data_IF_631572549857
#
_entry.id   IF_631572549857
#
_cell.length_a   1.000
_cell.length_b   1.000
_cell.length_c   1.000
_cell.angle_alpha   90.00
_cell.angle_beta   90.00
_cell.angle_gamma   90.00
#
_symmetry.space_group_name_H-M   'P 1'
#
loop_
_entity.id
_entity.type
_entity.pdbx_description
1 polymer ?
#
# COMPACT_ATOMS: atom_id res chain seq x y z
N UNK A 1 3.61 -1.70 -43.07
CA UNK A 1 2.89 -1.47 -42.18
C UNK A 1 2.87 -2.71 -40.96
N UNK A 2 3.93 -3.21 -41.00
CA UNK A 2 4.05 -4.49 -40.12
C UNK A 2 5.53 -3.93 -38.50
N UNK A 3 5.15 -2.74 -37.75
CA UNK A 3 5.79 -1.80 -37.07
C UNK A 3 5.02 -1.88 -35.90
N UNK A 4 4.30 -2.40 -35.64
CA UNK A 4 3.41 -2.27 -33.70
C UNK A 4 3.88 -3.65 -33.56
N UNK A 5 4.23 -3.29 -32.14
CA UNK A 5 4.79 -3.91 -30.33
C UNK A 5 5.56 -4.96 -30.63
N UNK A 6 6.73 -4.99 -30.58
CA UNK A 6 7.88 -5.80 -29.98
C UNK A 6 7.65 -6.03 -28.43
N UNK A 7 6.62 -5.89 -27.79
CA UNK A 7 6.54 -6.35 -26.25
C UNK A 7 5.62 -6.47 -25.26
N UNK A 8 4.52 -5.87 -26.26
CA UNK A 8 2.79 -6.51 -25.69
C UNK A 8 2.31 -7.69 -26.10
N UNK A 9 3.06 -8.79 -26.77
CA UNK A 9 2.36 -10.33 -27.06
C UNK A 9 2.02 -10.93 -26.10
N UNK A 10 1.11 -11.26 -25.55
CA UNK A 10 0.89 -12.40 -23.96
C UNK A 10 2.04 -13.11 -24.97
N UNK A 11 2.27 -14.42 -23.86
CA UNK A 11 3.03 -14.68 -24.15
C UNK A 11 2.79 -16.51 -24.80
N UNK A 12 1.01 -16.67 -24.72
CA UNK A 12 0.28 -17.61 -25.52
C UNK A 12 0.56 -17.25 -27.04
N UNK A 13 0.40 -15.96 -27.80
CA UNK A 13 0.08 -15.62 -28.70
C UNK A 13 1.49 -15.58 -29.03
N UNK A 14 2.63 -15.25 -28.71
CA UNK A 14 4.04 -15.51 -28.92
C UNK A 14 4.38 -16.59 -29.47
N UNK A 15 4.61 -17.45 -28.38
CA UNK A 15 4.73 -18.83 -28.74
C UNK A 15 3.55 -19.96 -29.77
N UNK A 16 2.79 -19.35 -29.56
CA UNK A 16 1.71 -19.73 -31.02
C UNK A 16 2.20 -19.33 -32.53
N UNK A 17 2.66 -18.12 -32.52
CA UNK A 17 3.23 -17.35 -33.76
C UNK A 17 4.67 -18.44 -33.81
N UNK A 18 5.45 -18.24 -33.09
CA UNK A 18 6.64 -18.84 -33.14
C UNK A 18 6.28 -20.54 -33.69
N UNK A 19 5.64 -21.15 -33.26
CA UNK A 19 4.91 -22.52 -33.96
C UNK A 19 4.98 -22.08 -35.40
N UNK A 20 4.22 -21.79 -35.74
CA UNK A 20 3.85 -20.95 -37.14
C UNK A 20 5.16 -21.18 -37.82
N UNK A 21 5.95 -20.25 -37.42
CA UNK A 21 7.03 -19.81 -37.94
C UNK A 21 8.02 -21.10 -38.11
N UNK A 22 8.40 -22.12 -36.79
CA UNK A 22 9.15 -23.39 -37.36
C UNK A 22 8.56 -24.18 -37.94
N UNK A 23 7.34 -24.47 -38.14
CA UNK A 23 6.62 -25.49 -38.97
C UNK A 23 6.72 -24.57 -40.63
N UNK A 24 6.89 -23.68 -40.94
CA UNK A 24 7.09 -22.67 -42.24
C UNK A 24 8.50 -23.23 -42.26
N UNK A 25 9.33 -23.26 -41.22
CA UNK A 25 11.37 -23.15 -41.54
C UNK A 25 11.31 -24.70 -41.88
N UNK A 26 10.95 -25.60 -41.24
CA UNK A 26 10.96 -27.11 -41.19
C UNK A 26 10.73 -27.16 -42.86
N UNK A 27 9.19 -27.17 -43.40
CA UNK A 27 8.89 -27.15 -45.03
C UNK A 27 10.32 -26.87 -46.11
N UNK A 28 10.40 -25.22 -45.42
CA UNK A 28 11.65 -24.77 -46.65
C UNK A 28 12.81 -25.58 -45.94
N UNK A 29 12.95 -26.22 -45.06
CA UNK A 29 14.40 -26.67 -44.66
C UNK A 29 13.90 -28.05 -45.31
N UNK A 30 12.74 -29.02 -45.36
CA UNK A 30 13.02 -30.61 -45.98
C UNK A 30 13.00 -30.04 -48.05
N UNK A 31 12.23 -28.48 -48.40
CA UNK A 31 12.55 -28.60 -49.39
C UNK A 31 13.72 -28.05 -50.03
N UNK A 32 15.01 -27.04 -49.28
CA UNK A 32 16.00 -26.95 -49.34
C UNK A 32 17.36 -28.02 -49.51
N UNK A 33 16.79 -29.30 -48.32
CA UNK A 33 17.33 -30.97 -48.67
C UNK A 33 17.13 -31.51 -49.43
N UNK A 34 15.80 -30.71 -50.18
CA UNK A 34 15.56 -31.94 -51.62
C UNK A 34 16.31 -30.84 -52.40
N UNK A 35 16.37 -30.23 -52.70
CA UNK A 35 17.41 -29.34 -53.65
C UNK A 35 18.60 -29.46 -53.62
N UNK A 36 19.20 -29.54 -52.35
CA UNK A 36 20.69 -29.92 -52.21
C UNK A 36 21.01 -31.38 -52.34
N UNK A 37 20.30 -32.04 -52.61
CA UNK A 37 20.24 -33.37 -53.09
C UNK A 37 20.34 -33.58 -54.18
N UNK A 38 19.11 -32.66 -54.68
CA UNK A 38 18.94 -32.77 -56.65
C UNK A 38 20.42 -32.16 -56.99
N UNK A 39 21.13 -31.04 -56.15
CA UNK A 39 22.27 -30.18 -56.83
C UNK A 39 22.99 -31.01 -56.36
N UNK A 40 23.39 -31.76 -55.88
CA UNK A 40 24.70 -32.81 -55.35
C UNK A 40 24.35 -33.76 -56.71
N UNK A 41 23.03 -34.09 -57.09
CA UNK A 41 23.21 -34.98 -58.20
C UNK A 41 23.59 -34.56 -59.68
N UNK A 42 23.64 -33.44 -59.53
CA UNK A 42 23.89 -32.48 -60.72
C UNK A 42 25.31 -32.11 -60.99
N UNK A 43 25.65 -32.13 -59.76
CA UNK A 43 27.90 -31.38 -59.54
C UNK A 43 27.80 -29.87 -59.11
N UNK A 44 26.52 -29.59 -58.92
CA UNK A 44 26.80 -28.23 -58.71
C UNK A 44 26.95 -27.91 -57.37
N UNK A 45 28.11 -27.00 -56.79
CA UNK A 45 28.53 -26.54 -55.17
C UNK A 45 27.14 -26.38 -54.81
N UNK A 46 26.94 -26.60 -53.54
CA UNK A 46 25.71 -25.79 -52.28
C UNK A 46 26.20 -24.80 -51.83
N UNK A 47 25.45 -23.75 -51.87
CA UNK A 47 25.73 -22.30 -50.58
C UNK A 47 24.67 -22.49 -50.17
N UNK A 48 25.13 -21.77 -48.53
CA UNK A 48 24.37 -21.44 -47.59
C UNK A 48 23.64 -22.19 -46.31
N UNK A 49 23.97 -23.32 -46.47
CA UNK A 49 22.99 -24.24 -45.23
C UNK A 49 23.34 -23.63 -43.91
N UNK A 50 24.11 -22.93 -43.68
CA UNK A 50 24.54 -22.72 -42.20
C UNK A 50 23.52 -21.66 -41.98
N UNK A 51 23.12 -20.21 -43.08
CA UNK A 51 22.76 -19.43 -42.78
C UNK A 51 20.98 -19.67 -41.84
N UNK A 52 20.28 -20.90 -42.87
CA UNK A 52 19.39 -21.60 -42.04
C UNK A 52 18.97 -22.34 -40.86
N UNK A 53 20.51 -22.72 -40.53
CA UNK A 53 20.72 -23.58 -39.14
C UNK A 53 20.61 -22.75 -38.09
N UNK A 54 21.42 -21.67 -38.40
CA UNK A 54 21.29 -20.07 -37.19
C UNK A 54 19.59 -19.85 -37.59
N UNK A 55 18.89 -19.75 -38.09
CA UNK A 55 17.92 -19.20 -37.79
C UNK A 55 16.97 -19.77 -37.39
N UNK A 56 17.14 -21.18 -37.39
CA UNK A 56 16.14 -22.61 -36.48
C UNK A 56 16.74 -22.67 -34.95
N UNK A 57 18.40 -22.15 -34.65
CA UNK A 57 18.36 -22.33 -33.21
C UNK A 57 18.31 -21.00 -32.82
N UNK A 58 18.38 -19.99 -33.50
CA UNK A 58 17.64 -18.22 -32.97
C UNK A 58 16.24 -18.71 -32.47
N UNK A 59 15.37 -19.47 -33.33
CA UNK A 59 13.89 -19.91 -33.02
C UNK A 59 13.83 -20.41 -31.77
N UNK A 60 14.73 -21.87 -31.82
CA UNK A 60 14.52 -22.33 -30.23
C UNK A 60 14.93 -21.92 -29.18
N UNK A 61 16.02 -21.12 -29.19
CA UNK A 61 16.08 -20.08 -28.32
C UNK A 61 15.34 -19.29 -27.28
N UNK A 62 14.72 -18.18 -28.50
CA UNK A 62 13.19 -17.41 -28.67
C UNK A 62 12.11 -18.43 -28.27
N UNK A 63 11.62 -19.21 -28.69
CA UNK A 63 10.74 -20.61 -27.82
C UNK A 63 11.27 -20.65 -26.32
N UNK A 64 12.26 -21.05 -25.76
CA UNK A 64 12.92 -21.24 -25.04
C UNK A 64 12.92 -20.31 -24.13
N UNK A 65 13.11 -18.77 -24.18
CA UNK A 65 12.69 -17.37 -23.37
C UNK A 65 11.28 -17.25 -23.21
N UNK A 66 10.72 -17.81 -24.49
CA UNK A 66 9.06 -17.28 -23.98
C UNK A 66 8.37 -18.20 -23.08
N UNK A 67 8.68 -19.54 -23.23
CA UNK A 67 8.47 -20.83 -22.17
C UNK A 67 8.83 -20.38 -20.82
N UNK A 68 9.99 -19.97 -20.88
CA UNK A 68 10.64 -19.20 -18.90
C UNK A 68 9.98 -18.17 -18.80
N UNK A 69 9.85 -17.46 -19.37
CA UNK A 69 8.80 -16.01 -19.50
C UNK A 69 7.45 -16.68 -18.74
N UNK A 70 6.62 -17.56 -19.42
CA UNK A 70 5.35 -18.01 -19.16
C UNK A 70 5.08 -18.14 -17.62
N UNK A 71 5.91 -18.76 -16.66
CA UNK A 71 5.12 -18.50 -15.42
C UNK A 71 5.59 -17.01 -14.61
N UNK A 72 6.12 -16.29 -15.46
CA UNK A 72 6.11 -15.04 -15.07
C UNK A 72 5.18 -14.17 -15.29
N UNK A 73 4.30 -14.41 -16.34
CA UNK A 73 3.45 -13.59 -16.51
C UNK A 73 2.23 -14.36 -16.18
N UNK A 74 1.88 -15.58 -16.10
CA UNK A 74 0.78 -16.51 -15.21
C UNK A 74 1.06 -15.97 -13.69
N UNK A 75 1.85 -15.74 -13.11
CA UNK A 75 1.67 -15.21 -11.36
C UNK A 75 1.61 -14.04 -11.74
N UNK A 76 1.91 -12.43 -12.66
CA UNK A 76 1.52 -11.09 -12.99
C UNK A 76 -0.40 -11.17 -13.14
N UNK A 77 -0.46 -12.03 -13.86
CA UNK A 77 -1.99 -12.07 -13.98
C UNK A 77 -2.79 -12.53 -12.71
N UNK A 78 -2.37 -13.37 -12.22
CA UNK A 78 -2.91 -14.20 -11.11
C UNK A 78 -2.95 -12.79 -10.10
N UNK A 79 -1.99 -12.08 -9.90
CA UNK A 79 -2.00 -10.92 -9.00
C UNK A 79 -2.64 -9.79 -9.53
N UNK A 80 -3.02 -9.38 -10.90
CA UNK A 80 -3.99 -8.56 -11.33
C UNK A 80 -5.29 -8.84 -11.22
N UNK A 81 -5.47 -10.09 -11.22
CA UNK A 81 -6.99 -10.24 -10.97
C UNK A 81 -7.08 -10.38 -9.96
N UNK A 82 -6.43 -9.81 -9.03
CA UNK A 82 -6.76 -9.82 -7.52
C UNK A 82 -7.47 -8.46 -7.28
N UNK A 83 -8.72 -8.22 -6.11
CA UNK A 83 -9.24 -7.16 -6.15
C UNK A 83 -8.32 -6.64 -4.81
N UNK A 84 -8.52 -4.87 -5.23
CA UNK A 84 -7.37 -4.20 -4.50
C UNK A 84 -7.27 -4.02 -3.23
N UNK A 85 -9.26 -4.31 -2.70
CA UNK A 85 -9.11 -4.67 -1.54
C UNK A 85 -8.90 -5.50 -0.64
N UNK A 86 -8.74 -6.53 -1.06
CA UNK A 86 -7.58 -8.09 -0.69
C UNK A 86 -6.50 -7.87 -0.92
N UNK A 87 -5.42 -7.35 -1.92
CA UNK A 87 -3.98 -6.91 -2.06
C UNK A 87 -3.21 -6.54 -0.66
N UNK A 88 -2.12 -7.33 -0.86
CA UNK A 88 -1.63 -6.92 0.87
C UNK A 88 0.13 -6.67 -0.05
N UNK A 89 0.21 -5.52 0.18
CA UNK A 89 1.19 -4.77 -0.12
C UNK A 89 2.60 -5.08 0.15
N UNK A 90 2.52 -5.98 1.53
CA UNK A 90 4.02 -6.71 1.80
C UNK A 90 3.89 -7.74 0.78
N UNK A 91 3.33 -8.54 0.63
CA UNK A 91 3.23 -9.83 0.04
C UNK A 91 3.48 -9.54 -1.56
N UNK A 92 2.89 -8.45 -2.37
CA UNK A 92 2.98 -8.40 -3.59
C UNK A 92 4.62 -7.54 -3.92
N UNK A 93 5.03 -7.08 -2.55
CA UNK A 93 6.39 -6.29 -2.91
C UNK A 93 7.31 -7.74 -2.75
N UNK A 94 7.41 -8.73 -1.73
CA UNK A 94 7.92 -9.96 -1.96
C UNK A 94 7.70 -10.94 -3.40
N UNK A 95 6.33 -11.37 -3.71
CA UNK A 95 6.29 -11.66 -4.97
C UNK A 95 6.83 -11.14 -6.41
N UNK A 96 6.76 -9.66 -6.34
CA UNK A 96 7.46 -9.20 -7.67
C UNK A 96 8.91 -9.35 -7.07
N UNK A 97 9.43 -8.86 -6.24
CA UNK A 97 11.28 -9.13 -6.17
C UNK A 97 11.58 -10.25 -6.35
N UNK A 98 11.02 -11.62 -5.95
CA UNK A 98 11.13 -13.17 -6.51
C UNK A 98 10.51 -13.24 -7.82
N UNK A 99 9.74 -12.51 -8.42
CA UNK A 99 10.22 -12.37 -9.91
C UNK A 99 10.80 -11.65 -10.51
N UNK A 100 12.10 -10.46 -9.86
CA UNK A 100 12.91 -10.29 -10.56
C UNK A 100 14.12 -11.18 -10.47
N UNK A 101 14.02 -11.30 -8.88
CA UNK A 101 15.01 -12.45 -8.66
C UNK A 101 15.05 -14.07 -9.66
N UNK A 102 14.18 -13.83 -9.99
CA UNK A 102 14.21 -15.26 -11.57
C UNK A 102 14.58 -14.32 -12.73
N UNK A 103 13.95 -13.87 -13.11
CA UNK A 103 14.43 -12.52 -14.05
C UNK A 103 16.17 -12.71 -14.33
N UNK A 104 16.74 -12.07 -13.07
CA UNK A 104 18.19 -12.10 -12.83
C UNK A 104 19.14 -13.11 -12.75
N UNK A 105 18.16 -14.55 -12.89
CA UNK A 105 19.34 -15.99 -12.96
C UNK A 105 19.23 -16.09 -14.54
N UNK A 106 18.54 -15.50 -15.47
CA UNK A 106 18.60 -15.71 -16.55
C UNK A 106 19.71 -15.65 -17.84
N UNK A 107 20.42 -16.79 -18.57
CA UNK A 107 21.39 -16.94 -19.29
C UNK A 107 21.54 -15.46 -19.84
N UNK A 108 22.93 -15.10 -20.07
CA UNK A 108 23.22 -13.68 -20.70
C UNK A 108 22.72 -13.51 -22.30
N UNK A 109 22.99 -14.53 -22.74
CA UNK A 109 22.30 -14.62 -23.69
C UNK A 109 20.71 -14.55 -23.85
N UNK A 110 19.84 -14.96 -23.18
CA UNK A 110 18.66 -14.51 -23.37
C UNK A 110 17.76 -13.18 -22.45
N UNK A 111 19.15 -12.53 -22.03
CA UNK A 111 19.13 -11.18 -21.93
C UNK A 111 18.81 -10.11 -22.74
N UNK A 112 19.39 -10.59 -24.07
CA UNK A 112 19.34 -9.73 -25.30
C UNK A 112 18.34 -9.27 -26.05
N UNK A 113 17.24 -10.55 -25.44
CA UNK A 113 15.88 -10.27 -26.08
C UNK A 113 15.09 -9.46 -26.19
N UNK A 114 14.38 -8.65 -26.72
CA UNK A 114 13.51 -7.63 -26.45
C UNK A 114 12.48 -7.61 -25.44
N UNK A 115 11.58 -9.19 -25.66
CA UNK A 115 10.69 -9.71 -24.65
C UNK A 115 11.59 -10.09 -23.56
N UNK A 116 12.46 -10.20 -23.01
CA UNK A 116 12.67 -10.21 -21.73
C UNK A 116 13.21 -8.55 -20.90
N UNK A 117 13.69 -7.96 -21.85
CA UNK A 117 14.11 -6.42 -21.20
C UNK A 117 12.68 -5.96 -21.32
N UNK A 118 11.42 -6.14 -21.82
CA UNK A 118 9.92 -5.67 -22.00
C UNK A 118 9.22 -6.43 -20.34
N UNK A 119 9.19 -7.17 -20.39
CA UNK A 119 9.01 -8.03 -19.02
C UNK A 119 9.95 -7.41 -17.82
N UNK A 120 11.07 -7.20 -18.08
CA UNK A 120 12.07 -6.55 -16.60
C UNK A 120 11.64 -5.54 -16.26
N UNK A 121 11.15 -4.62 -17.37
CA UNK A 121 11.02 -3.07 -17.31
C UNK A 121 9.95 -2.99 -16.43
N UNK A 122 9.12 -3.88 -17.11
CA UNK A 122 7.39 -4.12 -16.84
C UNK A 122 7.20 -3.95 -15.01
N UNK A 123 7.85 -4.96 -14.76
CA UNK A 123 8.17 -5.99 -13.53
C UNK A 123 8.56 -4.89 -12.56
N UNK A 124 10.14 -4.09 -13.23
CA UNK A 124 10.24 -2.78 -12.21
C UNK A 124 9.26 -1.63 -12.54
N UNK A 125 8.70 -1.77 -12.69
CA UNK A 125 7.53 -0.43 -12.80
C UNK A 125 6.49 -0.90 -11.85
N UNK A 126 5.86 -1.82 -11.80
CA UNK A 126 5.34 -2.75 -10.64
C UNK A 126 5.76 -2.87 -9.45
N UNK A 127 7.56 -2.17 -8.88
CA UNK A 127 8.07 -2.53 -8.16
C UNK A 127 7.80 -1.07 -7.51
N UNK A 128 8.16 -0.26 -8.55
CA UNK A 128 8.05 1.27 -8.03
C UNK A 128 6.36 1.78 -7.87
N UNK A 129 5.66 1.05 -8.01
CA UNK A 129 3.85 1.53 -7.39
C UNK A 129 3.50 1.00 -6.31
N UNK A 130 4.71 0.03 -5.87
CA UNK A 130 3.93 -1.17 -5.01
C UNK A 130 4.00 0.15 -3.51
N UNK A 131 4.72 0.86 -3.63
CA UNK A 131 4.70 2.15 -2.38
C UNK A 131 3.74 2.95 -2.38
N UNK A 132 2.76 3.36 -3.66
CA UNK A 132 2.18 3.89 -3.84
C UNK A 132 0.64 3.17 -3.51
N UNK A 133 0.50 1.65 -4.08
CA UNK A 133 -0.47 1.02 -3.63
C UNK A 133 -0.34 0.44 -1.99
N UNK A 134 0.78 0.76 -1.37
CA UNK A 134 0.88 0.56 0.08
C UNK A 134 0.27 1.97 0.80
N UNK A 135 0.46 2.70 0.40
CA UNK A 135 -0.10 4.26 1.05
C UNK A 135 -1.51 4.09 0.22
N UNK A 136 -2.24 3.60 -0.71
CA UNK A 136 -3.25 3.65 -0.97
C UNK A 136 -4.32 2.33 -0.62
N UNK A 137 -3.72 1.28 0.08
CA UNK A 137 -3.75 0.36 0.74
C UNK A 137 -4.17 0.60 2.66
N UNK A 138 -4.14 1.86 2.69
CA UNK A 138 -3.79 2.21 4.37
C UNK A 138 -5.15 2.46 4.66
N UNK A 139 -5.35 2.15 5.65
CA UNK A 139 -6.53 2.32 6.37
C UNK A 139 -7.08 3.84 6.80
N UNK A 140 -6.17 4.12 6.92
CA UNK A 140 -6.38 6.19 6.82
C UNK A 140 -7.18 6.54 5.70
N UNK A 141 -7.03 6.15 4.47
CA UNK A 141 -8.31 6.29 3.46
C UNK A 141 -8.94 5.71 3.26
N UNK A 142 -10.30 6.68 3.46
CA UNK A 142 -11.77 6.18 3.02
C UNK A 142 -12.55 6.94 2.23
N UNK A 143 -14.10 6.84 1.53
CA UNK A 143 -14.20 7.16 0.84
C UNK A 143 -14.16 8.13 0.22
N UNK A 144 -14.46 8.97 1.06
CA UNK A 144 -13.90 10.91 0.60
C UNK A 144 -12.55 10.72 -0.06
N UNK A 145 -11.60 10.25 0.75
CA UNK A 145 -10.58 10.54 -0.02
C UNK A 145 -10.16 10.30 -1.36
N UNK A 146 -10.97 8.74 -1.65
CA UNK A 146 -10.99 8.14 -3.08
C UNK A 146 -12.08 8.84 -3.76
N UNK A 147 -13.13 9.31 -3.66
CA UNK A 147 -13.75 10.65 -4.38
C UNK A 147 -12.87 11.30 -4.83
N UNK A 148 -12.09 11.97 -3.89
CA UNK A 148 -10.81 13.56 -4.47
C UNK A 148 -10.06 12.45 -5.26
N UNK A 149 -9.35 11.49 -5.27
CA UNK A 149 -8.68 10.68 -6.14
C UNK A 149 -9.09 10.53 -7.68
N UNK A 150 -10.51 10.51 -7.32
CA UNK A 150 -11.19 9.87 -8.88
C UNK A 150 -11.75 11.22 -9.48
N UNK A 151 -12.37 12.10 -8.82
CA UNK A 151 -12.86 13.59 -9.01
C UNK A 151 -11.35 14.02 -10.35
N UNK A 152 -9.96 13.85 -9.85
CA UNK A 152 -9.01 14.50 -10.18
C UNK A 152 -8.44 14.07 -11.59
N UNK A 153 -9.15 12.54 -11.79
CA UNK A 153 -8.71 11.93 -12.64
C UNK A 153 -9.67 11.65 -13.91
N UNK A 154 -11.15 11.60 -13.34
CA UNK A 154 -12.03 11.51 -14.24
C UNK A 154 -12.03 9.72 -14.65
N UNK A 155 -11.86 9.33 -13.17
CA UNK A 155 -11.38 7.67 -13.46
C UNK A 155 -13.19 7.38 -12.21
N UNK A 156 -14.13 6.75 -13.22
CA UNK A 156 -14.73 6.10 -12.41
C UNK A 156 -14.61 4.85 -11.78
N UNK A 157 -13.75 4.47 -11.18
CA UNK A 157 -13.28 3.49 -10.21
C UNK A 157 -14.91 3.14 -9.37
N UNK A 158 -15.31 1.84 -9.31
CA UNK A 158 -16.18 1.17 -8.65
C UNK A 158 -15.35 0.50 -7.38
N UNK A 159 -14.78 0.94 -6.54
CA UNK A 159 -13.70 0.40 -5.58
C UNK A 159 -14.47 -0.88 -5.32
N UNK A 160 -15.43 -1.67 -5.65
CA UNK A 160 -15.54 -2.77 -5.03
C UNK A 160 -15.46 -4.17 -6.06
N UNK A 161 -15.42 -3.90 -7.30
CA UNK A 161 -14.67 -4.08 -8.49
C UNK A 161 -13.42 -4.19 -8.98
N UNK A 162 -12.33 -3.05 -7.90
CA UNK A 162 -11.28 -2.44 -8.88
C UNK A 162 -10.08 -3.62 -8.20
N UNK A 163 -9.27 -4.29 -9.18
CA UNK A 163 -8.54 -5.15 -8.77
C UNK A 163 -7.75 -4.33 -9.25
N UNK A 164 -6.31 -5.36 -8.91
CA UNK A 164 -4.70 -4.83 -9.05
C UNK A 164 -4.11 -4.37 -10.37
N UNK A 165 -4.59 -5.29 -11.49
CA UNK A 165 -4.17 -5.05 -12.58
C UNK A 165 -4.95 -3.11 -13.43
N UNK A 166 -6.28 -3.16 -12.89
CA UNK A 166 -6.49 -1.98 -13.09
C UNK A 166 -5.86 -0.89 -12.80
N UNK A 167 -5.40 -0.85 -11.57
CA UNK A 167 -4.03 0.27 -10.81
C UNK A 167 -2.97 0.02 -11.75
N UNK A 168 -2.78 -0.94 -12.02
CA UNK A 168 -1.24 -1.17 -12.41
C UNK A 168 -1.77 -0.73 -14.34
N UNK A 169 -2.46 -1.06 -14.66
CA UNK A 169 -2.93 -0.66 -16.32
C UNK A 169 -3.13 1.43 -15.91
N UNK A 170 -3.92 1.83 -15.06
CA UNK A 170 -3.76 3.46 -14.83
C UNK A 170 -2.33 4.03 -14.65
N UNK A 171 -1.67 2.93 -13.74
CA UNK A 171 -0.26 2.68 -13.26
C UNK A 171 0.41 3.61 -14.14
N UNK A 172 0.56 2.62 -15.45
CA UNK A 172 1.15 2.83 -16.08
C UNK A 172 1.17 3.90 -17.21
N UNK A 173 -0.13 4.36 -17.67
CA UNK A 173 -1.05 5.50 -18.14
C UNK A 173 -0.29 6.75 -17.30
N UNK A 174 -0.49 6.93 -16.29
CA UNK A 174 -0.26 8.58 -15.78
C UNK A 174 -0.26 8.66 -14.17
N UNK A 175 -0.06 7.32 -13.42
CA UNK A 175 0.11 7.58 -12.34
C UNK A 175 1.00 8.25 -11.76
N UNK A 176 2.36 8.45 -12.40
CA UNK A 176 3.60 8.71 -11.67
C UNK A 176 3.39 10.28 -11.67
N UNK A 177 2.44 11.04 -12.90
CA UNK A 177 2.18 12.06 -12.71
C UNK A 177 1.93 12.99 -11.85
N UNK A 178 0.74 12.38 -11.11
CA UNK A 178 -0.04 12.71 -10.04
C UNK A 178 0.24 11.86 -9.12
N UNK A 179 1.34 11.27 -8.58
CA UNK A 179 2.09 10.36 -7.65
C UNK A 179 2.28 11.72 -6.00
N UNK A 180 2.81 12.86 -6.29
CA UNK A 180 2.54 14.02 -5.39
C UNK A 180 1.09 14.47 -4.81
N UNK A 181 0.23 14.27 -5.55
CA UNK A 181 -0.61 14.75 -5.00
C UNK A 181 -1.83 13.50 -4.48
N UNK A 182 -1.48 12.44 -4.94
CA UNK A 182 -2.07 11.28 -4.24
C UNK A 182 -1.22 11.12 -2.66
N UNK A 183 -0.16 11.18 -3.18
CA UNK A 183 0.47 11.73 -1.61
C UNK A 183 0.73 12.89 -0.88
N UNK A 184 -0.19 13.80 -1.27
CA UNK A 184 -0.45 15.05 -0.31
C UNK A 184 -2.35 14.47 0.16
N UNK A 185 -2.63 13.70 -0.37
CA UNK A 185 -4.16 13.22 0.04
C UNK A 185 -4.11 12.09 0.75
N UNK A 186 -2.96 11.29 0.73
CA UNK A 186 -2.62 9.93 1.70
C UNK A 186 -2.38 10.69 2.89
N UNK A 187 -1.18 11.71 2.94
CA UNK A 187 -0.74 12.36 4.23
C UNK A 187 -1.89 13.52 5.14
N UNK A 188 -2.88 13.68 4.17
CA UNK A 188 -4.14 14.34 4.73
C UNK A 188 -4.96 13.40 5.83
N UNK A 189 -4.89 12.19 4.86
CA UNK A 189 -5.60 10.82 5.28
C UNK A 189 -5.20 10.43 6.30
N UNK A 190 -3.76 10.47 6.74
CA UNK A 190 -3.22 10.17 7.53
C UNK A 190 -3.15 10.76 8.53
N UNK A 191 -3.07 12.19 8.61
CA UNK A 191 -3.11 13.69 9.88
C UNK A 191 -4.75 13.01 10.56
N UNK A 192 -5.82 13.11 9.52
CA UNK A 192 -7.42 13.02 9.90
C UNK A 192 -7.03 11.72 10.57
N UNK A 193 -6.75 10.79 10.80
CA UNK A 193 -6.71 9.36 10.99
C UNK A 193 -6.01 9.58 12.51
N UNK A 194 -4.91 10.34 12.73
CA UNK A 194 -4.14 10.26 13.59
C UNK A 194 -5.21 11.07 14.66
N UNK A 195 -5.82 12.04 14.43
CA UNK A 195 -6.69 13.35 15.15
C UNK A 195 -8.01 12.70 15.72
N UNK A 196 -8.37 11.85 14.52
CA UNK A 196 -9.41 10.77 15.19
C UNK A 196 -9.14 10.10 16.22
N UNK A 197 -8.26 9.24 16.15
CA UNK A 197 -7.46 8.28 17.08
C UNK A 197 -7.21 8.86 18.38
N UNK A 198 -6.13 10.13 18.56
CA UNK A 198 -6.66 11.00 19.40
C UNK A 198 -8.10 11.34 19.97
N UNK A 199 -8.69 11.25 19.51
CA UNK A 199 -9.86 12.14 20.58
C UNK A 199 -10.91 10.86 20.52
N UNK A 200 -10.53 9.51 20.03
CA UNK A 200 -11.22 8.04 20.26
C UNK A 200 -10.78 7.60 21.79
N UNK A 201 -9.52 7.67 21.74
CA UNK A 201 -8.68 7.53 23.07
C UNK A 201 -9.21 8.69 24.18
N UNK A 202 -9.16 9.60 24.10
CA UNK A 202 -9.54 10.98 24.70
C UNK A 202 -10.66 10.22 25.71
N UNK A 203 -12.00 10.11 24.65
CA UNK A 203 -13.38 9.91 24.97
C UNK A 203 -13.11 8.77 25.07
N UNK A 204 -12.52 7.39 25.00
CA UNK A 204 -12.59 6.21 26.20
C UNK A 204 -11.90 6.65 27.62
N UNK A 205 -10.87 7.00 27.51
CA UNK A 205 -10.35 7.12 28.89
C UNK A 205 -11.35 8.24 29.68
N UNK A 206 -11.78 9.05 29.23
CA UNK A 206 -12.99 9.97 30.24
C UNK A 206 -14.23 9.58 30.20
N UNK A 207 -14.77 8.50 29.43
CA UNK A 207 -15.76 7.57 29.59
C UNK A 207 -15.53 6.53 30.73
N UNK A 208 -14.65 5.98 30.50
CA UNK A 208 -14.29 5.06 31.29
C UNK A 208 -13.31 5.12 32.98
N UNK A 209 -13.28 6.23 32.93
CA UNK A 209 -12.41 7.13 34.24
C UNK A 209 -13.63 7.19 35.47
N UNK A 210 -13.03 5.89 36.72
CA UNK A 210 -13.71 6.41 37.67
C UNK A 210 -12.96 6.83 38.63
N UNK A 211 -13.27 7.46 39.40
CA UNK A 211 -12.32 8.07 40.73
C UNK A 211 -12.19 7.02 41.90
N UNK A 212 -10.52 7.27 42.01
CA UNK A 212 -10.61 6.40 42.93
C UNK A 212 -10.62 6.88 44.85
N UNK A 213 -11.15 6.13 45.29
CA UNK A 213 -11.97 6.75 46.62
C UNK A 213 -11.41 5.40 47.67
N UNK A 214 -11.03 6.31 48.65
CA UNK A 214 -10.40 6.11 49.94
C UNK A 214 -11.11 6.39 51.23
N UNK A 215 -11.85 5.45 52.23
CA UNK A 215 -12.70 5.30 53.08
C UNK A 215 -12.11 6.30 54.11
N UNK A 216 -12.01 7.57 54.97
CA UNK A 216 -11.20 8.25 55.79
C UNK A 216 -12.15 8.06 57.17
N UNK A 217 -11.61 7.56 58.23
CA UNK A 217 -12.03 7.10 58.96
C UNK A 217 -13.18 6.58 59.91
N UNK A 218 -13.86 6.17 58.73
CA UNK A 218 -15.49 5.71 58.54
C UNK A 218 -16.55 6.43 58.40
N UNK A 219 -16.07 8.12 58.09
CA UNK A 219 -16.62 9.13 57.66
C UNK A 219 -17.17 9.32 56.46
N UNK A 220 -16.15 9.40 55.24
CA UNK A 220 -16.83 10.14 54.41
C UNK A 220 -15.50 8.88 53.33
N UNK A 221 -15.52 9.24 52.05
CA UNK A 221 -14.37 8.99 50.75
C UNK A 221 -14.00 10.04 50.46
N UNK A 222 -12.67 10.19 50.02
CA UNK A 222 -11.58 10.91 49.65
C UNK A 222 -11.41 10.78 48.75
N UNK A 223 -11.28 11.22 46.90
CA UNK A 223 -10.44 10.89 46.13
C UNK A 223 -9.03 11.15 46.61
N UNK A 224 -8.76 9.76 45.60
CA UNK A 224 -7.12 9.82 45.70
C UNK A 224 -6.63 9.81 44.33
N UNK A 225 -5.24 9.92 44.02
CA UNK A 225 -4.11 10.03 42.43
C UNK A 225 -4.39 11.22 42.20
N UNK A 226 -4.96 12.05 42.75
CA UNK A 226 -4.93 13.69 42.06
C UNK A 226 -3.48 14.03 41.26
N UNK A 227 -2.76 13.82 41.43
CA UNK A 227 -1.74 14.25 40.26
C UNK A 227 -1.78 13.39 38.49
N UNK A 228 -2.09 12.13 39.13
CA UNK A 228 -2.66 11.43 38.04
C UNK A 228 -3.69 12.09 36.87
N UNK A 229 -4.91 12.12 37.65
CA UNK A 229 -5.89 12.97 37.23
C UNK A 229 -5.59 14.43 36.53
N UNK A 230 -5.00 15.29 37.35
CA UNK A 230 -4.18 16.43 36.63
C UNK A 230 -3.40 16.07 35.63
N UNK A 231 -2.72 15.44 35.57
CA UNK A 231 -1.48 15.02 34.81
C UNK A 231 -1.62 14.76 33.31
N UNK A 232 -3.22 14.09 33.29
CA UNK A 232 -4.17 13.22 32.44
C UNK A 232 -4.66 14.55 31.90
N UNK A 233 -5.31 15.21 32.57
CA UNK A 233 -6.52 16.46 32.25
C UNK A 233 -5.37 17.24 31.40
N UNK A 234 -4.41 17.86 31.95
CA UNK A 234 -3.09 18.41 31.31
C UNK A 234 -2.47 18.25 29.78
N UNK A 235 -2.38 16.85 30.44
CA UNK A 235 -2.47 15.75 28.56
C UNK A 235 -3.01 16.31 27.61
N UNK A 236 -4.33 15.65 28.03
CA UNK A 236 -5.08 15.85 26.89
C UNK A 236 -6.25 16.97 26.27
N UNK A 237 -6.00 18.09 27.08
CA UNK A 237 -6.12 19.79 26.80
C UNK A 237 -4.68 20.22 26.06
N UNK A 238 -3.81 19.98 26.12
CA UNK A 238 -2.37 20.27 25.76
C UNK A 238 -2.59 19.53 24.00
N UNK A 239 -3.52 18.11 24.09
CA UNK A 239 -3.41 17.37 22.86
C UNK A 239 -4.23 18.15 22.03
N UNK A 240 -5.56 18.58 23.07
CA UNK A 240 -6.63 19.20 21.64
C UNK A 240 -5.95 20.48 21.42
N UNK A 241 -5.22 21.56 21.89
CA UNK A 241 -4.51 22.74 22.06
C UNK A 241 -3.95 22.35 20.23
N UNK A 242 -2.88 21.39 20.32
CA UNK A 242 -2.07 20.67 19.26
C UNK A 242 -2.84 20.16 18.10
N UNK A 243 -4.32 19.73 18.55
CA UNK A 243 -4.91 19.41 17.35
C UNK A 243 -5.55 20.72 16.56
N UNK A 244 -6.25 21.47 17.33
CA UNK A 244 -6.49 22.58 16.65
C UNK A 244 -5.58 23.33 15.86
N UNK A 245 -4.38 23.48 15.95
CA UNK A 245 -3.22 24.02 15.38
C UNK A 245 -3.03 22.96 13.58
N UNK A 246 -3.70 22.19 13.67
CA UNK A 246 -3.62 20.69 12.17
C UNK A 246 -4.42 21.47 11.59
N UNK A 247 -3.62 21.59 10.21
CA UNK A 247 -4.85 22.30 8.48
C UNK A 247 -6.10 20.82 9.02
N UNK A 248 -6.17 19.80 9.35
CA UNK A 248 -6.97 18.76 9.39
C UNK A 248 -8.20 18.66 10.41
N UNK A 249 -7.98 19.85 11.04
CA UNK A 249 -9.06 19.96 12.46
C UNK A 249 -10.16 20.51 12.26
N UNK A 250 -10.82 21.25 10.67
CA UNK A 250 -11.98 21.38 10.42
C UNK A 250 -12.85 20.53 10.32
N UNK A 251 -13.01 19.21 10.11
CA UNK A 251 -13.71 17.92 10.41
C UNK A 251 -14.21 17.56 11.90
N UNK A 252 -13.15 18.23 12.90
CA UNK A 252 -13.19 17.64 14.13
C UNK A 252 -13.33 18.60 15.46
N UNK A 253 -13.64 19.78 14.75
CA UNK A 253 -14.24 21.32 15.13
C UNK A 253 -15.10 21.20 16.58
N UNK A 254 -16.06 20.71 16.13
CA UNK A 254 -17.43 20.50 17.20
C UNK A 254 -16.70 20.01 17.72
N UNK A 255 -16.58 18.43 17.94
CA UNK A 255 -16.59 17.12 18.77
C UNK A 255 -15.14 17.93 19.69
N UNK A 256 -13.98 17.83 19.49
CA UNK A 256 -13.16 18.73 19.76
C UNK A 256 -13.34 19.52 20.55
N UNK A 257 -13.78 20.74 20.12
CA UNK A 257 -14.04 21.92 21.17
C UNK A 257 -14.83 21.80 22.17
N UNK A 258 -16.00 20.63 22.16
CA UNK A 258 -16.85 19.88 23.08
C UNK A 258 -16.19 19.81 24.28
N UNK A 259 -15.21 18.71 24.06
CA UNK A 259 -14.06 17.85 24.82
C UNK A 259 -13.02 19.00 25.55
N UNK A 260 -12.76 19.80 24.74
CA UNK A 260 -11.59 21.14 25.71
C UNK A 260 -12.56 21.63 26.81
N UNK A 261 -13.86 21.96 26.36
CA UNK A 261 -14.97 22.87 27.16
C UNK A 261 -14.54 21.98 29.06
N UNK A 262 -15.31 20.40 28.13
CA UNK A 262 -15.46 19.39 29.25
C UNK A 262 -14.18 19.28 30.35
N UNK A 263 -12.94 19.19 29.35
CA UNK A 263 -11.79 18.81 30.61
C UNK A 263 -11.71 20.30 31.53
N UNK A 264 -11.68 21.24 30.42
CA UNK A 264 -11.19 22.42 31.20
C UNK A 264 -12.31 22.76 32.41
N UNK A 265 -13.39 22.30 32.51
CA UNK A 265 -14.59 22.12 33.32
C UNK A 265 -14.54 21.00 34.41
N UNK A 266 -14.06 19.85 34.30
CA UNK A 266 -13.19 18.90 34.51
C UNK A 266 -12.15 19.55 35.70
N UNK A 267 -10.79 19.87 35.42
CA UNK A 267 -9.92 20.86 35.89
C UNK A 267 -10.12 21.80 36.77
N UNK A 268 -11.28 22.39 36.28
CA UNK A 268 -11.76 23.67 37.26
C UNK A 268 -12.69 22.97 38.48
N UNK A 269 -13.03 22.49 38.62
CA UNK A 269 -14.03 20.95 39.58
C UNK A 269 -12.70 20.16 40.35
N UNK A 270 -11.78 19.76 39.39
CA UNK A 270 -10.71 19.01 40.42
C UNK A 270 -9.88 19.67 41.62
N UNK A 271 -9.84 20.91 40.66
CA UNK A 271 -8.87 22.10 42.01
C UNK A 271 -9.45 23.04 43.02
N UNK A 272 -10.59 22.92 43.05
CA UNK A 272 -11.76 23.53 43.98
C UNK A 272 -11.73 22.23 44.76
N UNK A 273 -12.27 21.16 44.48
CA UNK A 273 -12.51 19.80 44.95
C UNK A 273 -11.36 19.43 45.36
N UNK A 274 -9.75 19.63 45.50
CA UNK A 274 -8.46 19.05 46.17
C UNK A 274 -8.39 19.75 47.26
N UNK A 275 -9.00 21.23 47.19
CA UNK A 275 -8.45 22.31 48.10
C UNK A 275 -9.89 22.38 49.41
N UNK A 276 -10.86 21.85 48.94
CA UNK A 276 -11.99 21.68 49.48
C UNK A 276 -11.41 20.46 50.71
N UNK A 277 -11.27 19.37 50.00
CA UNK A 277 -10.65 18.32 50.12
C UNK A 277 -9.57 18.20 51.78
N UNK A 278 -8.85 19.33 51.12
CA UNK A 278 -7.05 18.80 51.85
C UNK A 278 -7.73 20.20 53.03
N UNK A 279 -8.79 21.01 53.23
CA UNK A 279 -8.96 21.95 54.17
C UNK A 279 -10.32 21.19 54.94
N UNK A 280 -10.99 20.27 54.69
CA UNK A 280 -11.87 19.30 55.70
C UNK A 280 -10.68 18.64 56.42
N UNK A 281 -9.72 17.82 55.71
CA UNK A 281 -9.47 16.95 56.84
C UNK A 281 -8.71 17.35 57.47
N UNK A 282 -7.61 18.80 57.24
CA UNK A 282 -7.11 19.98 57.92
C UNK A 282 -8.19 20.48 59.20
N UNK A 283 -9.21 20.56 58.99
CA UNK A 283 -10.04 21.30 60.00
C UNK A 283 -10.17 19.68 60.95
N UNK A 284 -10.73 18.65 60.24
CA UNK A 284 -11.14 17.66 61.14
C UNK A 284 -9.99 17.15 61.88
N UNK A 285 -9.01 17.27 61.83
CA UNK A 285 -7.67 16.53 62.57
C UNK A 285 -7.64 17.55 63.75
N UNK A 286 -7.94 18.85 63.55
CA UNK A 286 -7.85 19.95 64.53
C UNK A 286 -9.10 19.90 65.63
N UNK A 287 -10.06 19.51 65.12
CA UNK A 287 -11.19 19.30 66.28
C UNK A 287 -11.42 18.22 66.45
N UNK A 288 -10.61 17.05 66.03
CA UNK A 288 -10.63 15.55 66.66
C UNK A 288 -9.56 15.53 67.78
N UNK A 289 -8.69 16.74 67.68
CA UNK A 289 -6.95 16.45 67.82
C UNK A 289 -7.06 17.53 69.19
N UNK A 290 -8.39 17.89 69.63
CA UNK A 290 -8.11 19.03 71.22
C UNK A 290 -9.57 19.48 71.64
N UNK A 291 -9.49 18.14 72.60
CA UNK A 291 -10.59 18.80 73.65
C UNK A 291 -10.98 19.86 74.08
N UNK A 292 -10.21 20.35 73.87
CA UNK A 292 -10.13 21.77 74.28
C UNK A 292 -10.43 23.28 73.86
N UNK A 293 -10.47 22.70 72.01
CA UNK A 293 -11.38 24.10 71.31
C UNK A 293 -12.77 23.05 70.54
N UNK A 294 -13.10 22.25 71.21
CA UNK A 294 -14.68 21.97 71.12
C UNK A 294 -15.52 22.75 71.52
#
# INVERSE_FOLDING_TARGET
ENRRDRGGLEPEAAIATIQCFETKLEKMATDWEQLCQGKDALDLGVRNADKMKAVMEELVQLKEVWQKLQPVYDDLEHQSQTLFKVVQPRKLKTALAQIQERLAQFPSGMRTYTCFNFTRNMVGEYQKMCKLIDDLRSECIRDRHWKRIMQRRMLDWDLSDLTLGMVWAAGQADIFLYEKEIQDIVSAAMAEYALEGFLQDLKKHWNGTELDLVEYQGKCKLIRGWEELFSKAGEHISGLSKMQMSPHYSVFEEEAHAWDQKLNLIQGVFDVWVEVQRRWVYLEGIFLGNADIK
#
